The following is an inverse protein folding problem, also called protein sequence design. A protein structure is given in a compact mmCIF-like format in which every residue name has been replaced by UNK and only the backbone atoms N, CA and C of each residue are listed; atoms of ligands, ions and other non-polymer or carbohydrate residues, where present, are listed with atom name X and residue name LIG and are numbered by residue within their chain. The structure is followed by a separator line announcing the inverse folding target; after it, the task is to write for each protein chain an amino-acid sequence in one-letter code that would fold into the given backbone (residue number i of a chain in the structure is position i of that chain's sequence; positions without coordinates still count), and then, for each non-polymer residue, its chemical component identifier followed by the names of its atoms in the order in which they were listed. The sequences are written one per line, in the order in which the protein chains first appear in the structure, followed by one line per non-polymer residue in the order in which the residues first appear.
data_IF_390120499173
#
_entry.id   IF_390120499173
#
_cell.length_a   1.000
_cell.length_b   1.000
_cell.length_c   1.000
_cell.angle_alpha   90.00
_cell.angle_beta   90.00
_cell.angle_gamma   90.00
#
_symmetry.space_group_name_H-M   'P 1'
#
loop_
_entity.id
_entity.type
_entity.pdbx_description
1 polymer ?
#
# COMPACT_ATOMS: atom_id res chain seq x y z
N UNK A 1 16.64 -9.30 -11.38
CA UNK A 1 15.44 -9.39 -10.46
C UNK A 1 14.34 -9.90 -11.18
N UNK A 2 13.50 -11.21 -10.62
CA UNK A 2 12.60 -11.50 -11.52
C UNK A 2 11.36 -10.57 -11.18
N UNK A 3 10.28 -10.48 -12.28
CA UNK A 3 9.26 -10.06 -12.11
C UNK A 3 7.40 -10.33 -12.33
N UNK A 4 7.15 -11.01 -11.21
CA UNK A 4 5.59 -11.72 -11.64
C UNK A 4 4.83 -10.44 -12.11
N UNK A 5 4.61 -11.10 -13.47
CA UNK A 5 2.71 -9.84 -13.33
C UNK A 5 1.28 -10.50 -13.76
N UNK A 6 1.04 -10.18 -13.00
CA UNK A 6 -0.60 -10.08 -13.06
C UNK A 6 -1.13 -9.58 -13.62
N UNK A 7 -2.36 -10.30 -14.54
CA UNK A 7 -3.10 -9.69 -15.69
C UNK A 7 -4.33 -10.53 -16.13
N UNK A 8 -5.09 -10.19 -16.29
CA UNK A 8 -6.43 -10.38 -16.71
C UNK A 8 -6.48 -11.95 -16.74
N UNK A 9 -5.48 -12.09 -17.54
CA UNK A 9 -5.63 -13.68 -18.12
C UNK A 9 -5.21 -14.90 -16.21
N UNK A 10 -4.21 -14.49 -15.81
CA UNK A 10 -4.12 -15.03 -14.63
C UNK A 10 -4.22 -14.61 -13.10
N UNK A 11 -4.98 -12.89 -13.33
CA UNK A 11 -5.45 -12.80 -12.19
C UNK A 11 -5.76 -14.02 -10.71
N UNK A 12 -7.03 -14.88 -11.48
CA UNK A 12 -8.06 -15.62 -10.49
C UNK A 12 -6.91 -16.77 -10.19
N UNK A 13 -5.80 -17.18 -10.56
CA UNK A 13 -4.71 -17.63 -9.66
C UNK A 13 -4.09 -17.24 -8.66
N UNK A 14 -4.31 -16.09 -8.54
CA UNK A 14 -3.63 -15.27 -7.13
C UNK A 14 -4.66 -14.38 -6.46
N UNK A 15 -6.14 -14.44 -6.50
CA UNK A 15 -7.05 -13.86 -5.43
C UNK A 15 -6.96 -14.60 -4.78
N UNK A 16 -7.79 -14.26 -3.24
CA UNK A 16 -7.61 -14.52 -1.75
C UNK A 16 -6.28 -15.66 -1.81
N UNK A 17 -5.27 -15.27 -2.20
CA UNK A 17 -3.97 -15.90 -1.77
C UNK A 17 -3.27 -15.55 -0.90
N UNK A 18 -2.09 -16.47 -0.38
CA UNK A 18 -0.74 -15.46 0.61
C UNK A 18 0.10 -15.71 -1.21
N UNK A 19 0.48 -14.59 -1.38
CA UNK A 19 1.08 -14.72 -2.32
C UNK A 19 2.49 -14.35 -2.00
N UNK A 20 3.69 -14.51 -1.87
CA UNK A 20 5.12 -14.09 -1.29
C UNK A 20 6.14 -14.37 -2.97
N UNK A 21 6.38 -13.15 -3.04
CA UNK A 21 7.50 -13.26 -4.64
C UNK A 21 8.83 -12.81 -4.37
N UNK A 22 9.78 -13.56 -4.39
CA UNK A 22 11.57 -12.71 -4.68
C UNK A 22 11.63 -12.18 -5.72
N UNK A 23 10.98 -11.24 -5.72
CA UNK A 23 11.17 -10.24 -6.98
C UNK A 23 10.64 -9.19 -6.84
N UNK A 24 9.73 -8.37 -8.27
CA UNK A 24 9.06 -7.35 -8.40
C UNK A 24 7.59 -7.78 -8.42
N UNK A 25 6.55 -7.54 -7.88
CA UNK A 25 5.25 -8.01 -8.16
C UNK A 25 4.50 -7.09 -8.92
N UNK A 26 3.72 -6.96 -10.59
CA UNK A 26 3.01 -6.16 -11.01
C UNK A 26 2.10 -6.47 -11.29
N UNK A 27 1.11 -5.60 -10.81
CA UNK A 27 -0.60 -5.54 -11.67
C UNK A 27 -0.99 -5.07 -12.47
N UNK A 28 -1.42 -5.48 -13.63
CA UNK A 28 -1.61 -4.99 -14.72
C UNK A 28 -2.90 -3.97 -14.60
N UNK A 29 -2.91 -2.71 -15.86
CA UNK A 29 -3.89 -1.46 -15.55
C UNK A 29 -5.55 -2.47 -15.43
N UNK A 30 -6.29 -1.52 -15.04
CA UNK A 30 -7.50 -1.48 -15.39
C UNK A 30 -8.49 -3.37 -14.56
N UNK A 31 -8.10 -3.49 -13.76
CA UNK A 31 -8.35 -5.02 -12.91
C UNK A 31 -9.18 -4.90 -12.00
N UNK A 32 -9.23 -3.14 -11.78
CA UNK A 32 -10.03 -2.86 -10.15
C UNK A 32 -8.95 -3.21 -8.72
N UNK A 33 -9.57 -3.70 -8.02
CA UNK A 33 -9.36 -3.98 -6.59
C UNK A 33 -9.00 -5.63 -6.70
N UNK A 34 -7.75 -6.25 -6.50
CA UNK A 34 -7.27 -7.07 -6.84
C UNK A 34 -7.29 -7.48 -5.13
N UNK A 35 -7.84 -8.35 -4.44
CA UNK A 35 -7.46 -9.34 -3.00
C UNK A 35 -6.62 -10.46 -3.22
N UNK A 36 -5.93 -10.51 -1.88
CA UNK A 36 -5.27 -11.34 -1.78
C UNK A 36 -5.06 -11.47 -0.51
N UNK A 37 -4.92 -12.58 0.09
CA UNK A 37 -4.80 -12.94 1.94
C UNK A 37 -3.83 -12.43 2.46
N UNK A 38 -2.27 -12.52 1.60
CA UNK A 38 -1.67 -11.84 2.39
C UNK A 38 -0.74 -11.32 1.31
N UNK A 39 0.09 -10.35 0.78
CA UNK A 39 0.58 -10.07 -0.36
C UNK A 39 2.29 -9.70 0.08
N UNK A 40 3.15 -10.14 -0.63
CA UNK A 40 4.76 -9.61 0.36
C UNK A 40 5.87 -10.10 -1.07
N UNK A 41 6.57 -8.88 -1.57
CA UNK A 41 7.39 -8.75 -2.71
C UNK A 41 8.84 -8.83 -1.77
N UNK A 42 10.07 -8.97 -2.15
CA UNK A 42 11.62 -8.95 -1.42
C UNK A 42 11.88 -7.09 -2.06
N UNK A 43 10.90 -7.17 -3.34
CA UNK A 43 11.28 -5.32 -3.96
C UNK A 43 10.11 -4.44 -4.09
N UNK A 44 9.51 -4.51 -5.11
CA UNK A 44 8.69 -3.33 -5.22
C UNK A 44 6.71 -4.15 -5.09
N UNK A 45 5.91 -3.54 -5.09
CA UNK A 45 4.55 -3.94 -5.23
C UNK A 45 3.97 -2.55 -6.05
N UNK A 46 3.68 -2.86 -7.15
CA UNK A 46 2.78 -1.88 -8.19
C UNK A 46 1.80 -2.21 -8.77
N UNK A 47 0.60 -1.76 -8.37
CA UNK A 47 -0.73 -1.83 -9.18
C UNK A 47 -0.80 -0.72 -9.95
N UNK A 48 -1.21 -0.79 -11.47
CA UNK A 48 -1.02 -0.27 -12.53
C UNK A 48 -2.39 0.80 -12.53
N UNK A 49 -2.48 1.84 -13.21
CA UNK A 49 -3.89 2.67 -13.33
C UNK A 49 -4.95 1.99 -13.48
N UNK A 50 -5.82 2.21 -12.67
CA UNK A 50 -7.19 1.28 -12.76
C UNK A 50 -6.97 0.67 -11.67
N UNK A 51 -6.16 -0.08 -11.05
CA UNK A 51 -6.06 -1.25 -10.39
C UNK A 51 -5.65 -0.72 -8.65
N UNK A 52 -5.93 -1.62 -7.93
CA UNK A 52 -5.93 -1.54 -6.33
C UNK A 52 -5.14 -2.80 -5.58
N UNK A 53 -4.83 -2.37 -4.70
CA UNK A 53 -4.52 -3.49 -3.67
C UNK A 53 -5.53 -3.76 -2.73
N UNK A 54 -5.73 -4.96 -2.28
CA UNK A 54 -6.27 -5.42 -0.88
C UNK A 54 -5.67 -6.16 -0.58
N UNK A 55 -5.54 -6.74 0.84
CA UNK A 55 -5.50 -7.75 1.42
C UNK A 55 -5.84 -8.25 2.70
N UNK A 56 -6.55 -9.60 2.90
CA UNK A 56 -6.81 -9.59 4.51
C UNK A 56 -5.76 -9.27 5.61
N UNK A 57 -4.79 -9.73 5.59
CA UNK A 57 -3.99 -9.66 6.51
C UNK A 57 -2.63 -8.46 6.15
N UNK A 58 -1.70 -8.88 5.19
CA UNK A 58 -0.68 -7.53 5.43
C UNK A 58 -0.17 -7.71 4.14
N UNK A 59 0.09 -6.01 3.64
CA UNK A 59 0.95 -5.88 2.34
C UNK A 59 2.51 -5.59 2.92
N UNK A 60 3.59 -6.39 2.31
CA UNK A 60 4.91 -6.05 2.97
C UNK A 60 5.44 -6.03 1.53
N UNK A 61 6.41 -4.66 1.21
CA UNK A 61 7.34 -4.83 0.03
C UNK A 61 8.83 -4.63 0.91
N UNK A 62 9.96 -4.86 0.17
CA UNK A 62 11.33 -4.45 0.85
C UNK A 62 11.43 -2.90 0.48
N UNK A 63 10.95 -2.60 -1.09
CA UNK A 63 11.24 -1.64 -1.55
C UNK A 63 9.60 -0.28 -1.36
N UNK A 64 9.09 -0.20 -2.51
CA UNK A 64 7.76 0.34 -2.53
C UNK A 64 6.84 -0.35 -2.84
N UNK A 65 5.41 0.36 -2.65
CA UNK A 65 3.96 -0.05 -2.63
C UNK A 65 3.43 0.87 -3.01
N UNK A 66 3.24 0.79 -4.60
CA UNK A 66 2.53 1.47 -5.19
C UNK A 66 0.86 1.20 -6.29
N UNK A 67 -0.12 1.79 -6.43
CA UNK A 67 -1.48 1.52 -6.63
C UNK A 67 -2.05 2.42 -7.34
N UNK A 68 -2.95 2.49 -8.42
CA UNK A 68 -3.33 3.44 -9.02
C UNK A 68 -4.43 3.78 -8.28
N UNK A 69 -5.27 2.89 -7.71
CA UNK A 69 -6.37 2.83 -6.89
C UNK A 69 -6.00 2.92 -5.41
N UNK A 70 -6.77 2.62 -4.38
CA UNK A 70 -6.16 2.60 -3.42
C UNK A 70 -5.41 0.95 -2.75
N UNK A 71 -4.81 1.01 -1.77
CA UNK A 71 -4.28 0.32 -0.97
C UNK A 71 -4.68 0.05 0.33
N UNK A 72 -5.29 -1.29 0.39
CA UNK A 72 -5.74 -1.77 1.79
C UNK A 72 -5.46 -2.72 2.66
N UNK A 73 -5.19 -2.94 3.83
CA UNK A 73 -5.06 -4.98 4.88
C UNK A 73 -5.66 -4.29 5.77
N UNK A 74 -5.66 -5.52 6.37
CA UNK A 74 -6.26 -6.10 7.68
C UNK A 74 -5.69 -5.16 8.92
N UNK A 75 -4.55 -5.93 8.96
CA UNK A 75 -3.29 -5.39 9.99
C UNK A 75 -2.50 -4.49 9.57
N UNK A 76 -1.56 -4.92 8.45
CA UNK A 76 -0.70 -3.79 8.04
C UNK A 76 -0.10 -3.70 6.90
N UNK A 77 0.82 -2.50 6.69
CA UNK A 77 0.97 -2.18 5.05
C UNK A 77 2.43 -1.71 5.52
N UNK A 78 3.33 -2.48 5.14
CA UNK A 78 4.94 -2.01 5.37
C UNK A 78 5.34 -1.85 3.86
N UNK A 79 6.46 -0.97 3.95
CA UNK A 79 7.96 -0.93 2.88
C UNK A 79 8.72 -0.18 3.44
N UNK A 80 9.77 -0.91 2.83
CA UNK A 80 11.36 -0.07 3.17
C UNK A 80 11.27 0.86 2.82
N UNK A 81 11.21 1.22 1.15
CA UNK A 81 10.82 2.91 0.59
C UNK A 81 9.64 3.21 0.73
N UNK A 82 8.80 3.95 -0.14
CA UNK A 82 7.77 4.50 0.12
C UNK A 82 6.42 4.00 -0.02
N UNK A 83 5.09 4.43 0.00
CA UNK A 83 4.02 3.94 0.14
C UNK A 83 2.95 5.08 -1.02
N UNK A 84 2.52 4.65 -1.97
CA UNK A 84 1.82 5.28 -2.75
C UNK A 84 0.48 4.87 -3.64
N UNK A 85 -0.56 5.80 -2.71
CA UNK A 85 -1.74 5.26 -4.15
C UNK A 85 -2.36 6.61 -4.38
N UNK A 86 -3.52 6.39 -5.89
CA UNK A 86 -3.86 7.22 -6.34
C UNK A 86 -5.16 7.81 -5.37
N UNK A 87 -5.60 6.88 -4.58
CA UNK A 87 -6.73 6.69 -3.78
C UNK A 87 -6.39 7.13 -2.51
N UNK A 88 -6.69 6.07 -1.75
CA UNK A 88 -6.79 5.87 -0.28
C UNK A 88 -5.26 4.95 0.46
N UNK A 89 -5.13 5.16 1.61
CA UNK A 89 -4.18 3.64 2.05
C UNK A 89 -4.92 3.29 3.47
N UNK A 90 -5.46 2.38 3.79
CA UNK A 90 -5.94 1.78 5.05
C UNK A 90 -5.51 0.36 5.63
N UNK A 91 -5.21 0.65 6.68
CA UNK A 91 -4.76 -0.82 7.66
C UNK A 91 -5.10 -0.89 8.84
N UNK A 92 -5.53 -1.98 9.28
CA UNK A 92 -6.36 -2.22 10.40
C UNK A 92 -5.54 -1.94 11.60
N UNK A 93 -4.01 -1.46 12.25
CA UNK A 93 -3.15 -1.59 12.96
C UNK A 93 -2.50 -0.61 12.11
N UNK A 94 -1.02 -1.09 11.50
CA UNK A 94 -0.20 -0.22 10.80
C UNK A 94 0.27 0.20 9.31
N UNK A 95 0.71 1.56 9.13
CA UNK A 95 0.82 1.98 8.05
C UNK A 95 2.29 2.18 8.24
N UNK A 96 3.33 1.81 7.40
CA UNK A 96 4.77 1.89 7.68
C UNK A 96 5.77 2.35 6.61
N UNK A 97 6.71 3.17 6.70
CA UNK A 97 7.20 3.04 5.27
C UNK A 97 8.75 3.96 5.65
N UNK A 98 9.69 3.41 5.45
CA UNK A 98 11.30 3.51 5.32
C UNK A 98 11.38 4.99 5.30
N UNK A 99 10.91 5.63 3.74
CA UNK A 99 10.45 7.07 3.29
C UNK A 99 9.66 7.77 3.62
N UNK A 100 8.43 7.60 2.50
CA UNK A 100 7.38 8.82 2.44
C UNK A 100 5.90 7.52 2.20
N UNK A 101 4.94 8.11 2.83
CA UNK A 101 3.18 7.64 2.43
C UNK A 101 2.72 8.84 2.42
N UNK A 102 2.26 8.15 0.50
CA UNK A 102 1.37 9.65 -0.10
C UNK A 102 0.37 8.96 -0.26
N UNK A 103 -1.20 10.08 -0.21
CA UNK A 103 -2.08 9.61 -0.91
C UNK A 103 -2.77 10.54 -1.51
N UNK A 104 -3.77 10.50 -2.57
CA UNK A 104 -4.82 11.17 -3.29
C UNK A 104 -5.73 11.49 -2.57
N UNK A 105 -6.11 10.72 -1.82
CA UNK A 105 -7.54 10.68 -0.67
C UNK A 105 -6.84 11.07 0.53
N UNK A 106 -7.26 9.80 1.77
CA UNK A 106 -6.88 9.35 2.85
C UNK A 106 -5.81 8.49 3.26
N UNK A 107 -5.45 8.69 4.38
CA UNK A 107 -4.40 7.62 5.01
C UNK A 107 -5.05 7.72 6.80
N UNK A 108 -5.43 5.82 6.73
CA UNK A 108 -6.20 5.91 7.95
C UNK A 108 -4.77 4.29 8.48
N UNK A 109 -4.99 4.70 9.68
CA UNK A 109 -4.65 3.54 9.99
C UNK A 109 -5.33 3.26 11.83
N UNK A 110 -5.68 2.41 12.58
CA UNK A 110 -6.55 1.82 13.33
C UNK A 110 -5.45 2.25 14.47
N UNK A 111 -3.90 2.04 14.53
CA UNK A 111 -2.84 1.96 15.51
C UNK A 111 -1.87 3.04 15.22
N UNK A 112 -0.96 3.43 14.07
CA UNK A 112 -0.17 3.90 14.06
C UNK A 112 0.10 4.37 12.59
N UNK A 113 0.98 5.49 12.48
CA UNK A 113 1.39 6.12 10.88
C UNK A 113 2.85 6.39 10.86
N UNK A 114 3.97 5.48 10.25
CA UNK A 114 5.01 5.87 10.46
C UNK A 114 5.62 5.73 9.47
N UNK A 115 6.17 7.23 9.06
CA UNK A 115 7.56 7.31 7.55
C UNK A 115 8.83 8.04 8.18
N UNK A 116 9.86 8.01 7.48
CA UNK A 116 11.30 8.30 7.84
C UNK A 116 11.25 9.60 7.42
N UNK A 117 10.35 9.98 5.96
CA UNK A 117 10.40 11.21 5.88
C UNK A 117 9.25 12.00 5.95
N UNK A 118 7.97 11.76 4.88
CA UNK A 118 6.92 12.58 4.73
C UNK A 118 5.68 11.96 4.48
N UNK A 119 4.46 12.34 5.20
CA UNK A 119 3.43 11.70 5.20
C UNK A 119 2.42 12.66 4.24
N UNK A 120 2.01 12.29 3.64
CA UNK A 120 0.93 13.28 2.82
C UNK A 120 -0.18 12.89 2.32
N UNK A 121 -1.69 13.28 2.57
CA UNK A 121 -2.65 12.79 2.05
C UNK A 121 -3.74 14.15 1.72
N UNK A 122 -3.90 13.96 0.32
CA UNK A 122 -5.14 15.31 -0.47
C UNK A 122 -6.38 15.46 0.39
N UNK A 123 -7.04 14.64 1.33
CA UNK A 123 -7.98 15.10 2.31
C UNK A 123 -7.03 14.78 3.50
N UNK A 124 -7.52 13.73 4.36
CA UNK A 124 -7.29 13.97 6.01
C UNK A 124 -6.24 12.16 6.33
N UNK A 125 -5.78 12.70 6.89
CA UNK A 125 -4.58 11.51 7.82
C UNK A 125 -5.12 11.55 9.39
N UNK A 126 -5.39 9.81 9.69
CA UNK A 126 -5.89 9.57 10.78
C UNK A 126 -5.25 8.19 11.32
N UNK A 127 -5.01 8.12 12.24
CA UNK A 127 -4.56 6.87 13.37
C UNK A 127 -4.96 6.96 14.90
N UNK A 128 -5.65 5.82 15.38
CA UNK A 128 -5.38 5.80 16.97
C UNK A 128 -4.98 5.98 17.59
N UNK A 129 -3.43 6.01 17.47
CA UNK A 129 -2.56 6.13 18.58
C UNK A 129 -1.61 7.02 18.30
N UNK A 130 -1.10 7.24 16.79
CA UNK A 130 0.08 8.14 16.92
C UNK A 130 0.39 8.28 15.08
N UNK A 131 0.58 9.15 14.77
CA UNK A 131 1.58 9.85 13.17
C UNK A 131 2.52 10.28 13.29
N UNK A 132 3.45 10.50 12.58
CA UNK A 132 5.14 9.96 13.46
C UNK A 132 5.47 10.13 12.24
N UNK A 133 6.30 11.37 11.27
CA UNK A 133 7.50 11.19 10.08
C UNK A 133 8.31 12.40 10.66
N UNK A 134 9.66 11.84 9.97
CA UNK A 134 10.84 12.28 10.18
C UNK A 134 10.83 14.20 9.59
N UNK A 135 9.97 14.24 8.28
CA UNK A 135 10.75 15.53 7.84
C UNK A 135 9.20 16.23 7.60
N UNK A 136 8.15 15.64 7.44
CA UNK A 136 6.82 16.57 7.62
C UNK A 136 5.75 16.03 7.64
N UNK A 137 4.60 16.63 8.11
CA UNK A 137 2.97 15.57 7.89
C UNK A 137 2.14 16.90 7.09
N UNK A 138 1.75 16.19 6.04
CA UNK A 138 0.41 17.52 5.24
C UNK A 138 -1.08 16.58 5.06
N UNK A 139 -1.64 17.24 5.37
CA UNK A 139 -3.18 16.75 5.23
C UNK A 139 -4.03 18.39 4.51
N UNK A 140 -4.41 17.69 3.10
CA UNK A 140 -5.20 19.20 2.65
C UNK A 140 -6.69 19.64 3.53
N UNK A 141 -7.31 18.57 4.72
CA UNK A 141 -8.06 19.21 5.35
C UNK A 141 -7.99 18.99 6.60
N UNK A 142 -7.37 17.50 7.62
CA UNK A 142 -7.44 17.27 8.76
C UNK A 142 -6.68 16.90 9.18
N UNK A 143 -5.75 16.33 10.17
CA UNK A 143 -4.63 15.24 10.82
C UNK A 143 -6.11 14.41 11.60
#
# INVERSE_FOLDING_TARGET
METLRITRENVDQYRNTKLEFNGHIEIAAELGIVAFLSLKSSSYIVAEAGSGIKAGYGIKAGWGIEAGLGIEAGWWIEAGGGIKAGWGIEAGWWIKAGLSIEAGLGIKAGYGIEAGWWIKAGWGIEAGLGIEAGGGIEAGWWI
#
